data_IF_371883722274
#
_entry.id   IF_371883722274
#
_cell.length_a   1.000
_cell.length_b   1.000
_cell.length_c   1.000
_cell.angle_alpha   90.00
_cell.angle_beta   90.00
_cell.angle_gamma   90.00
#
_symmetry.space_group_name_H-M   'P 1'
#
loop_
_entity.id
_entity.type
_entity.pdbx_description
1 polymer ?
#
# COMPACT_ATOMS: atom_id res chain seq x y z
N UNK A 1 -12.76 -3.99 13.55
CA UNK A 1 -13.94 -4.69 13.49
C UNK A 1 -13.78 -3.90 11.48
N UNK A 2 -14.03 -5.28 10.12
CA UNK A 2 -13.09 -4.90 9.42
C UNK A 2 -14.67 -4.15 8.34
N UNK A 3 -15.51 -4.06 8.69
CA UNK A 3 -17.24 -4.02 8.11
C UNK A 3 -17.38 -2.76 7.62
N UNK A 4 -16.94 -1.93 8.84
CA UNK A 4 -17.58 -0.47 7.88
C UNK A 4 -17.20 0.06 6.57
N UNK A 5 -15.56 -0.41 6.40
CA UNK A 5 -15.46 0.67 5.01
C UNK A 5 -15.47 -0.19 3.55
N UNK A 6 -16.14 -1.52 4.10
CA UNK A 6 -15.90 -2.63 2.45
C UNK A 6 -16.62 -2.72 1.35
N UNK A 7 -17.81 -1.50 1.43
CA UNK A 7 -18.59 -0.94 0.73
C UNK A 7 -18.17 0.12 -0.08
N UNK A 8 -17.79 1.14 0.86
CA UNK A 8 -16.83 2.08 0.42
C UNK A 8 -15.61 1.97 -0.51
N UNK A 9 -15.08 1.11 -0.14
CA UNK A 9 -13.73 0.65 -0.58
C UNK A 9 -14.26 0.15 -1.88
N UNK A 10 -15.43 -0.90 -2.05
CA UNK A 10 -15.68 -1.66 -3.56
C UNK A 10 -16.31 -0.15 -4.58
N UNK A 11 -16.85 0.65 -3.93
CA UNK A 11 -17.26 2.14 -4.92
C UNK A 11 -16.02 2.30 -5.82
N UNK A 12 -14.90 2.72 -4.55
CA UNK A 12 -13.76 3.53 -5.41
C UNK A 12 -13.30 2.85 -6.03
N UNK A 13 -13.16 1.35 -5.52
CA UNK A 13 -12.57 0.45 -6.45
C UNK A 13 -13.77 -0.04 -8.09
N UNK A 14 -14.47 0.45 -8.02
CA UNK A 14 -14.96 0.40 -9.47
C UNK A 14 -15.16 1.74 -10.17
N UNK A 15 -15.15 3.24 -9.30
CA UNK A 15 -14.56 4.12 -9.84
C UNK A 15 -13.48 4.29 -10.88
N UNK A 16 -12.44 4.46 -9.78
CA UNK A 16 -11.04 4.38 -10.61
C UNK A 16 -11.08 2.96 -11.72
N UNK A 17 -11.68 2.18 -11.95
CA UNK A 17 -11.46 1.16 -13.12
C UNK A 17 -12.28 1.62 -14.00
N UNK A 18 -13.81 2.19 -13.59
CA UNK A 18 -13.82 3.13 -15.20
C UNK A 18 -12.99 4.47 -15.57
N UNK A 19 -11.75 4.58 -14.64
CA UNK A 19 -10.69 5.00 -15.80
C UNK A 19 -9.25 4.57 -15.87
N UNK A 20 -9.67 3.09 -15.79
CA UNK A 20 -8.43 2.32 -16.55
C UNK A 20 -7.54 2.13 -15.29
N UNK A 21 -7.70 2.09 -14.24
CA UNK A 21 -6.63 1.72 -12.66
C UNK A 21 -7.17 0.71 -12.28
N UNK A 22 -6.41 0.01 -11.99
CA UNK A 22 -6.43 -1.36 -11.02
C UNK A 22 -7.20 -1.67 -9.83
N UNK A 23 -6.46 -0.58 -8.82
CA UNK A 23 -6.96 0.01 -7.73
C UNK A 23 -6.83 1.44 -7.10
N UNK A 24 -7.65 1.20 -6.51
CA UNK A 24 -7.24 2.38 -5.32
C UNK A 24 -6.03 2.80 -4.23
N UNK A 25 -5.52 3.79 -4.21
CA UNK A 25 -4.66 3.71 -2.71
C UNK A 25 -5.38 5.45 -1.87
N UNK A 26 -6.05 4.89 -0.68
CA UNK A 26 -6.51 6.06 0.10
C UNK A 26 -5.32 6.82 1.12
N UNK A 27 -5.95 7.83 1.34
CA UNK A 27 -5.03 8.91 2.17
C UNK A 27 -6.20 9.13 3.69
N UNK A 28 -5.51 9.44 3.98
CA UNK A 28 -6.23 9.62 5.87
C UNK A 28 -6.49 10.95 5.85
N UNK A 29 -7.11 11.39 6.95
CA UNK A 29 -7.57 13.15 7.23
C UNK A 29 -6.52 14.34 7.11
N UNK A 30 -5.23 13.15 7.10
CA UNK A 30 -3.58 14.28 7.58
C UNK A 30 -2.96 14.38 6.22
N UNK A 31 -3.63 13.83 5.20
CA UNK A 31 -3.01 13.48 4.25
C UNK A 31 -1.81 12.34 3.73
N UNK A 32 -1.69 11.31 4.72
CA UNK A 32 -0.97 10.81 4.64
C UNK A 32 -1.34 9.29 3.80
N UNK A 33 -0.56 8.53 3.39
CA UNK A 33 -1.24 7.21 2.64
C UNK A 33 -1.41 6.25 3.70
N UNK A 34 -2.48 5.39 2.82
CA UNK A 34 -2.67 4.21 4.01
C UNK A 34 -2.66 2.87 3.88
N UNK A 35 -4.22 2.85 3.00
CA UNK A 35 -4.30 1.16 2.26
C UNK A 35 -4.60 1.32 0.96
N UNK A 36 -4.88 0.78 0.05
CA UNK A 36 -5.69 0.29 -1.11
C UNK A 36 -7.14 -0.21 -0.91
N UNK A 37 -7.91 -0.62 -1.65
CA UNK A 37 -9.46 -1.06 -1.59
C UNK A 37 -9.32 -2.49 -0.48
N UNK A 38 -8.69 -3.46 -0.81
CA UNK A 38 -8.24 -4.55 -0.11
C UNK A 38 -6.70 -5.00 -0.05
N UNK A 39 -5.90 -4.15 0.08
CA UNK A 39 -4.74 -4.09 -0.12
C UNK A 39 -3.64 -3.36 0.72
N UNK A 40 -2.46 -3.70 1.79
CA UNK A 40 -1.82 -2.90 2.25
C UNK A 40 -1.03 -2.63 1.26
N UNK A 41 0.23 -1.32 1.25
CA UNK A 41 0.96 -0.98 0.37
C UNK A 41 2.48 -0.50 0.73
N UNK A 42 3.41 -1.34 0.00
CA UNK A 42 4.63 -0.95 0.39
C UNK A 42 5.59 0.09 -0.53
N UNK A 43 6.51 0.77 -0.58
CA UNK A 43 7.33 1.55 -1.43
C UNK A 43 8.55 1.19 -1.27
N UNK A 44 9.52 0.92 -2.46
CA UNK A 44 10.92 0.28 -2.20
C UNK A 44 11.83 1.49 -2.69
N UNK A 45 12.83 2.14 -1.74
CA UNK A 45 13.72 3.34 -1.98
C UNK A 45 14.76 2.96 -1.45
N UNK A 46 16.19 3.42 -1.97
CA UNK A 46 17.71 3.58 -1.42
C UNK A 46 17.67 1.53 -0.83
N UNK A 47 16.98 0.52 -1.04
CA UNK A 47 17.36 -0.57 -0.53
C UNK A 47 16.64 -1.08 0.69
N UNK A 48 15.39 0.20 0.88
CA UNK A 48 14.66 0.02 1.98
C UNK A 48 13.54 -0.16 1.85
N UNK A 49 12.54 -0.88 2.49
CA UNK A 49 10.86 -0.87 2.44
C UNK A 49 10.70 0.40 3.33
N UNK A 50 9.25 1.07 2.71
CA UNK A 50 8.58 1.82 3.66
C UNK A 50 7.06 1.13 3.64
N UNK A 51 6.04 1.18 4.44
CA UNK A 51 4.92 0.93 4.74
C UNK A 51 4.17 1.90 5.30
N UNK A 52 2.78 2.69 5.62
CA UNK A 52 2.13 3.37 6.69
C UNK A 52 2.19 2.19 7.90
N UNK A 53 2.00 2.90 9.01
CA UNK A 53 2.49 2.70 10.21
C UNK A 53 0.74 2.61 10.98
N UNK A 54 0.71 1.20 11.54
CA UNK A 54 -1.22 1.12 11.66
C UNK A 54 -1.96 2.13 12.42
N UNK A 55 -1.16 3.28 13.13
CA UNK A 55 -1.66 4.68 13.49
C UNK A 55 -2.16 5.93 12.77
N UNK A 56 -1.88 4.88 10.65
CA UNK A 56 -2.65 6.23 10.24
C UNK A 56 -3.63 5.84 10.03
N UNK A 57 -4.32 4.69 10.36
CA UNK A 57 -5.76 4.18 9.85
C UNK A 57 -5.49 2.73 8.89
N UNK A 58 -4.64 1.95 8.98
CA UNK A 58 -4.59 1.19 8.06
C UNK A 58 -4.94 0.10 8.50
N UNK A 59 -5.59 -1.52 8.31
CA UNK A 59 -5.71 -2.59 8.70
C UNK A 59 -5.06 -2.87 8.73
N UNK A 60 -4.75 -3.86 9.89
CA UNK A 60 -3.09 -4.90 10.07
C UNK A 60 -3.40 -5.82 9.50
N UNK A 61 -2.91 -5.98 8.13
CA UNK A 61 -3.09 -7.17 7.30
C UNK A 61 -1.80 -8.51 7.79
N UNK A 62 -2.53 -9.65 8.42
CA UNK A 62 -1.55 -10.86 8.51
C UNK A 62 -0.88 -10.75 7.09
N UNK A 63 -0.95 -10.38 5.91
CA UNK A 63 0.10 -10.35 4.90
C UNK A 63 1.12 -9.70 4.97
N UNK A 64 0.79 -8.37 5.49
CA UNK A 64 1.68 -7.45 5.40
C UNK A 64 2.46 -7.95 6.67
N UNK A 65 2.78 -8.49 7.75
CA UNK A 65 3.02 -8.86 9.03
C UNK A 65 4.25 -9.80 8.02
N UNK A 66 3.39 -10.64 7.56
CA UNK A 66 4.46 -11.79 6.87
C UNK A 66 5.30 -11.27 6.13
N UNK A 67 4.93 -10.05 5.12
CA UNK A 67 6.19 -9.27 4.04
C UNK A 67 7.30 -8.97 5.02
N UNK A 68 6.72 -7.91 6.02
CA UNK A 68 7.72 -7.84 7.10
C UNK A 68 8.77 -8.21 7.83
N UNK A 69 7.98 -9.43 8.18
CA UNK A 69 8.95 -10.82 8.41
C UNK A 69 10.38 -11.53 8.14
N UNK A 70 9.84 -11.23 6.67
CA UNK A 70 10.58 -12.27 5.48
C UNK A 70 11.57 -11.34 5.12
N UNK A 71 11.06 -10.24 4.79
CA UNK A 71 12.06 -9.03 4.14
C UNK A 71 13.16 -8.59 5.66
N UNK A 72 12.77 -8.55 6.69
CA UNK A 72 13.62 -8.36 7.43
C UNK A 72 14.56 -9.89 7.63
N UNK A 73 13.98 -10.65 7.44
CA UNK A 73 15.07 -12.00 7.59
C UNK A 73 16.04 -12.29 6.46
N UNK A 74 15.70 -11.44 5.55
CA UNK A 74 16.55 -11.65 4.45
C UNK A 74 17.77 -10.41 4.37
N UNK A 75 17.84 -9.46 5.98
CA UNK A 75 18.70 -8.16 5.92
C UNK A 75 18.52 -7.37 5.22
N UNK A 76 17.01 -7.29 4.62
CA UNK A 76 16.88 -5.60 4.27
C UNK A 76 15.53 -4.85 5.63
N UNK A 77 15.69 -4.02 5.20
CA UNK A 77 14.62 -3.29 6.57
C UNK A 77 13.70 -2.70 6.01
N UNK A 78 12.09 -3.20 6.90
CA UNK A 78 11.45 -2.66 6.59
C UNK A 78 10.76 -1.15 7.66
N UNK A 79 10.50 -0.13 7.24
CA UNK A 79 10.51 0.90 7.83
C UNK A 79 8.83 1.18 8.33
N UNK A 80 8.63 1.08 9.02
CA UNK A 80 6.57 1.44 9.33
C UNK A 80 6.85 3.19 10.19
N UNK A 81 6.23 4.05 8.64
CA UNK A 81 6.14 5.39 9.14
C UNK A 81 5.10 5.75 8.43
N UNK A 82 4.73 7.31 8.71
CA UNK A 82 3.65 8.07 7.95
C UNK A 82 4.07 8.29 6.62
N UNK A 83 3.74 8.28 5.19
CA UNK A 83 3.96 8.46 4.02
C UNK A 83 3.44 9.47 3.71
N UNK A 84 4.22 10.58 3.02
CA UNK A 84 3.39 11.86 2.28
C UNK A 84 2.70 11.04 0.57
N UNK A 85 1.35 11.70 0.07
CA UNK A 85 1.30 11.44 -1.22
C UNK A 85 2.34 11.48 -2.27
N UNK A 86 3.36 12.23 -2.08
CA UNK A 86 4.25 12.43 -3.11
C UNK A 86 5.30 11.78 -3.05
N UNK A 87 5.64 10.61 -2.26
CA UNK A 87 6.56 9.94 -1.48
C UNK A 87 7.26 9.18 -2.83
N UNK A 88 6.14 8.50 -3.79
CA UNK A 88 6.12 7.24 -4.72
C UNK A 88 7.23 8.25 -5.78
N UNK A 89 7.12 9.59 -6.03
CA UNK A 89 8.43 9.94 -6.60
C UNK A 89 9.84 9.68 -6.36
N UNK A 90 9.88 8.90 -5.47
CA UNK A 90 11.37 9.17 -4.56
C UNK A 90 12.00 7.98 -4.84
N UNK A 91 10.80 7.08 -5.31
CA UNK A 91 10.41 5.06 -5.20
C UNK A 91 11.38 4.25 -6.25
N UNK A 92 11.93 3.08 -6.12
CA UNK A 92 12.25 2.40 -7.17
C UNK A 92 11.35 1.34 -7.35
N UNK A 93 10.38 1.07 -6.43
CA UNK A 93 9.28 0.07 -6.69
C UNK A 93 8.11 0.57 -5.94
N UNK A 94 6.85 -0.16 -6.06
CA UNK A 94 5.88 0.05 -5.36
C UNK A 94 5.04 -1.53 -5.07
N UNK A 95 3.90 -1.90 -4.26
CA UNK A 95 3.96 -2.91 -3.93
C UNK A 95 2.49 -3.14 -3.16
N UNK A 96 1.84 -3.88 -3.43
CA UNK A 96 0.51 -4.11 -3.43
C UNK A 96 0.53 -5.65 -2.10
N UNK A 97 -0.25 -5.85 -1.40
CA UNK A 97 -0.37 -7.25 -0.58
C UNK A 97 -1.88 -7.23 0.00
N UNK A 98 -2.10 -8.35 0.00
CA UNK A 98 -3.09 -9.02 0.63
C UNK A 98 -2.76 -10.53 0.42
N UNK A 99 -4.03 -11.29 1.48
CA UNK A 99 -3.88 -13.14 1.43
C UNK A 99 -4.36 -13.69 0.85
N UNK A 100 -4.39 -13.14 -0.55
CA UNK A 100 -4.63 -13.61 -1.74
C UNK A 100 -3.58 -13.76 -3.17
N UNK A 101 -3.50 -12.26 -3.37
CA UNK A 101 -2.43 -11.89 -3.95
C UNK A 101 -0.76 -11.99 -3.75
N UNK A 102 -0.84 -11.94 -2.70
CA UNK A 102 0.58 -11.97 -1.93
C UNK A 102 1.38 -10.72 -1.88
N UNK A 103 3.04 -10.60 -2.64
CA UNK A 103 3.01 -9.53 -2.61
C UNK A 103 3.97 -9.24 -4.07
N UNK A 104 2.86 -8.44 -4.73
CA UNK A 104 3.07 -7.44 -5.69
C UNK A 104 3.13 -6.72 -6.44
N UNK A 105 4.55 -6.44 -7.33
CA UNK A 105 5.55 -5.06 -7.97
C UNK A 105 4.16 -4.61 -8.85
N UNK A 106 3.47 -2.83 -8.57
CA UNK A 106 2.80 -2.86 -9.76
C UNK A 106 3.54 -1.83 -10.63
N UNK A 107 2.62 -1.89 -11.66
CA UNK A 107 4.10 -1.16 -12.91
C UNK A 107 3.50 0.23 -13.37
N UNK A 108 2.97 0.81 -12.63
CA UNK A 108 2.67 2.10 -12.71
C UNK A 108 1.57 2.74 -11.65
N UNK A 109 1.94 3.95 -11.28
CA UNK A 109 1.42 4.53 -10.11
C UNK A 109 1.06 6.13 -10.28
N UNK A 110 -0.11 6.56 -10.96
CA UNK A 110 -0.64 7.42 -11.36
C UNK A 110 0.18 8.01 -12.41
N UNK A 111 1.06 8.89 -12.85
CA UNK A 111 1.60 9.36 -14.24
C UNK A 111 2.99 8.55 -14.36
N UNK A 112 3.24 7.37 -12.87
CA UNK A 112 4.83 7.32 -13.00
C UNK A 112 4.66 5.79 -13.39
N UNK A 113 5.78 5.48 -14.09
CA UNK A 113 5.63 3.81 -14.64
C UNK A 113 7.37 3.53 -13.72
N UNK A 114 6.93 1.88 -13.18
CA UNK A 114 8.18 1.65 -12.09
C UNK A 114 8.83 0.30 -12.91
#
# INVERSE_FOLDING_TARGET
MKTSNYLTNKINLLEVKKEGYDECIFLNSKGYVTEGSYTNIFFEKDGYFYTPKISDGILPGIMREKIIEKINKNGKKVVEKSISREFYKTCTGIYLTNSLMGFLKIKQFEERVF
#
